data_IF_096754864613
#
_entry.id   IF_096754864613
#
_cell.length_a   1.000
_cell.length_b   1.000
_cell.length_c   1.000
_cell.angle_alpha   90.00
_cell.angle_beta   90.00
_cell.angle_gamma   90.00
#
_symmetry.space_group_name_H-M   'P 1'
#
loop_
_entity.id
_entity.type
_entity.pdbx_description
1 polymer ?
#
# COMPACT_ATOMS: atom_id res chain seq x y z
N UNK A 1 11.80 7.35 -3.99
CA UNK A 1 10.44 6.88 -3.38
C UNK A 1 9.69 6.90 -4.43
N UNK A 2 8.86 6.20 -5.13
CA UNK A 2 7.81 6.27 -6.09
C UNK A 2 6.87 7.04 -5.55
N UNK A 3 5.80 7.66 -6.55
CA UNK A 3 4.76 8.88 -6.30
C UNK A 3 4.20 7.48 -5.71
N UNK A 4 3.00 6.38 -5.90
CA UNK A 4 2.65 4.97 -5.09
C UNK A 4 2.84 5.02 -3.76
N UNK A 5 4.38 4.99 -3.27
CA UNK A 5 4.61 4.39 -1.98
C UNK A 5 3.89 6.04 -1.35
N UNK A 6 4.19 7.35 -1.91
CA UNK A 6 3.86 8.54 -1.22
C UNK A 6 2.73 8.59 -0.72
N UNK A 7 1.98 8.20 -2.16
CA UNK A 7 0.35 8.29 -1.85
C UNK A 7 -0.12 7.31 -0.74
N UNK A 8 0.36 6.14 -0.65
CA UNK A 8 0.02 4.68 0.61
C UNK A 8 0.24 5.70 1.75
N UNK A 9 1.63 6.02 2.00
CA UNK A 9 2.26 7.00 3.29
C UNK A 9 1.21 8.22 3.28
N UNK A 10 0.77 8.73 2.89
CA UNK A 10 -0.23 9.95 3.12
C UNK A 10 -1.46 9.13 3.95
N UNK A 11 -2.17 8.15 2.42
CA UNK A 11 -3.39 7.67 2.94
C UNK A 11 -2.86 7.17 4.89
N UNK A 12 -2.38 6.08 5.22
CA UNK A 12 -1.99 5.93 6.20
C UNK A 12 -1.53 6.42 7.14
N UNK A 13 -1.23 8.07 6.99
CA UNK A 13 -1.41 8.80 7.77
C UNK A 13 -2.78 9.86 8.36
N UNK A 14 -3.48 9.69 7.54
CA UNK A 14 -4.94 10.13 7.51
C UNK A 14 -5.67 9.63 8.37
N UNK A 15 -5.56 8.01 7.86
CA UNK A 15 -6.27 7.41 8.32
C UNK A 15 -5.87 7.04 10.14
N UNK A 16 -4.44 6.80 10.12
CA UNK A 16 -4.43 6.98 11.71
C UNK A 16 -4.63 8.03 12.35
N UNK A 17 -4.84 9.48 11.93
CA UNK A 17 -5.39 10.54 12.56
C UNK A 17 -6.72 10.37 13.05
N UNK A 18 -7.02 9.27 12.67
CA UNK A 18 -8.71 9.34 13.31
C UNK A 18 -8.99 8.07 14.32
N UNK A 19 -7.72 7.28 14.22
CA UNK A 19 -7.88 6.32 15.57
C UNK A 19 -8.47 6.55 16.71
N UNK A 20 -7.31 7.76 17.37
CA UNK A 20 -7.52 8.17 18.55
C UNK A 20 -8.95 8.79 19.07
N UNK A 21 -9.61 9.94 17.94
CA UNK A 21 -10.73 10.07 17.85
C UNK A 21 -12.12 9.08 18.12
N UNK A 22 -11.86 7.92 17.35
CA UNK A 22 -12.64 6.94 16.98
C UNK A 22 -13.35 6.32 18.44
N UNK A 23 -11.41 5.81 18.39
CA UNK A 23 -11.35 5.26 20.11
C UNK A 23 -12.55 5.91 21.02
N UNK A 24 -11.97 7.23 21.46
CA UNK A 24 -12.52 8.43 22.50
C UNK A 24 -14.19 7.50 22.02
N UNK A 25 -14.79 8.05 20.66
CA UNK A 25 -16.18 7.92 20.65
C UNK A 25 -17.19 6.53 20.46
N UNK A 26 -15.97 5.58 20.70
CA UNK A 26 -16.31 4.45 21.17
C UNK A 26 -16.54 3.95 22.62
N UNK A 27 -15.34 4.15 23.05
CA UNK A 27 -15.17 4.09 24.69
C UNK A 27 -16.47 4.75 25.54
N UNK A 28 -16.72 5.96 25.13
CA UNK A 28 -17.87 6.90 25.50
C UNK A 28 -18.98 6.53 25.41
N UNK A 29 -19.55 5.47 23.97
CA UNK A 29 -20.87 4.84 23.49
C UNK A 29 -21.25 6.43 22.83
N UNK A 30 -20.59 6.90 22.43
CA UNK A 30 -21.01 7.99 21.75
C UNK A 30 -20.87 8.33 19.86
N UNK A 31 -20.52 7.15 19.77
CA UNK A 31 -19.97 6.95 18.54
C UNK A 31 -21.50 6.24 17.88
N UNK A 32 -21.64 7.01 16.57
CA UNK A 32 -23.42 6.37 15.94
C UNK A 32 -22.76 5.30 15.19
N UNK A 33 -23.74 4.17 14.62
CA UNK A 33 -23.97 2.87 13.82
C UNK A 33 -23.46 3.32 12.46
N UNK A 34 -23.89 4.78 11.88
CA UNK A 34 -23.33 5.32 10.49
C UNK A 34 -21.70 5.73 10.73
N UNK A 35 -21.48 6.67 11.75
CA UNK A 35 -19.76 6.88 11.36
C UNK A 35 -19.41 5.69 11.73
N UNK A 36 -19.77 4.65 12.83
CA UNK A 36 -18.73 3.54 12.72
C UNK A 36 -18.91 2.50 11.63
N UNK A 37 -19.76 2.74 10.83
CA UNK A 37 -19.36 1.86 9.08
C UNK A 37 -19.04 2.29 8.69
N UNK A 38 -19.16 3.80 8.43
CA UNK A 38 -18.33 4.87 7.76
C UNK A 38 -16.81 4.67 8.01
N UNK A 39 -16.02 4.65 9.26
CA UNK A 39 -14.64 4.15 9.42
C UNK A 39 -14.39 3.10 9.11
N UNK A 40 -14.98 2.00 9.61
CA UNK A 40 -14.88 0.62 8.77
C UNK A 40 -14.48 0.24 7.23
N UNK A 41 -15.32 1.51 6.72
CA UNK A 41 -15.19 1.59 4.94
C UNK A 41 -13.77 2.04 4.92
N UNK A 42 -13.50 3.26 5.61
CA UNK A 42 -11.87 3.81 5.42
C UNK A 42 -10.73 2.87 6.11
N UNK A 43 -10.86 1.74 6.51
CA UNK A 43 -9.41 0.99 6.95
C UNK A 43 -10.29 -0.48 5.78
N UNK A 44 -11.24 -0.66 5.09
CA UNK A 44 -11.16 -1.57 4.15
C UNK A 44 -10.48 -0.70 2.79
N UNK A 45 -11.01 0.30 2.38
CA UNK A 45 -10.14 1.42 1.51
C UNK A 45 -8.42 0.69 1.53
N UNK A 46 -8.32 1.48 2.91
CA UNK A 46 -6.76 1.16 2.99
C UNK A 46 -6.23 0.01 3.06
N UNK A 47 -7.02 -1.01 3.66
CA UNK A 47 -6.30 -2.31 3.91
C UNK A 47 -6.14 -2.82 2.07
N UNK A 48 -6.99 -2.11 1.33
CA UNK A 48 -7.33 -2.83 -0.24
C UNK A 48 -5.90 -2.10 -0.46
N UNK A 49 -5.51 -0.68 -0.76
CA UNK A 49 -4.56 -0.04 -0.93
C UNK A 49 -2.96 -0.91 -0.80
N UNK A 50 -3.09 -0.83 0.55
CA UNK A 50 -2.24 -1.91 0.99
C UNK A 50 -1.68 -3.13 0.08
N UNK A 51 -2.79 -3.92 0.22
CA UNK A 51 -2.67 -4.94 -0.74
C UNK A 51 -2.19 -5.02 -2.30
N UNK A 52 -2.67 -3.71 -3.21
CA UNK A 52 -2.51 -3.52 -4.36
C UNK A 52 -1.03 -2.86 -4.34
N UNK A 53 -0.31 -2.54 -3.48
CA UNK A 53 1.02 -2.06 -3.70
C UNK A 53 2.30 -2.84 -3.24
N UNK A 54 1.62 -3.69 -2.22
CA UNK A 54 2.70 -4.78 -2.21
C UNK A 54 2.43 -5.85 -3.34
N UNK A 55 1.00 -5.69 -4.04
CA UNK A 55 0.93 -6.85 -5.66
C UNK A 55 2.51 -6.13 -6.51
N UNK A 56 1.95 -5.14 -6.84
CA UNK A 56 2.49 -4.22 -7.20
C UNK A 56 4.11 -4.45 -7.21
N UNK A 57 4.74 -4.23 -5.76
CA UNK A 57 6.25 -4.42 -5.53
C UNK A 57 6.86 -5.74 -5.84
N UNK A 58 5.94 -6.92 -5.83
CA UNK A 58 6.29 -8.57 -5.73
C UNK A 58 6.50 -8.61 -7.29
N UNK A 59 5.27 -7.83 -8.49
CA UNK A 59 5.70 -7.95 -9.88
C UNK A 59 6.91 -7.00 -10.56
N UNK A 60 7.04 -6.18 -9.95
CA UNK A 60 8.39 -5.25 -10.16
C UNK A 60 9.29 -6.05 -10.10
N UNK A 61 9.70 -6.81 -8.76
CA UNK A 61 10.86 -7.26 -8.59
C UNK A 61 10.87 -8.48 -9.29
N UNK A 62 9.88 -9.24 -9.44
CA UNK A 62 10.30 -10.57 -10.34
C UNK A 62 10.56 -9.81 -12.15
N UNK A 63 9.97 -8.93 -12.61
CA UNK A 63 10.88 -8.73 -13.62
C UNK A 63 11.84 -8.50 -14.07
N UNK A 64 12.55 -7.98 -12.70
CA UNK A 64 13.98 -7.73 -12.70
C UNK A 64 14.63 -8.73 -12.71
N UNK A 65 14.24 -9.67 -12.11
CA UNK A 65 15.48 -11.46 -12.07
C UNK A 65 14.66 -11.95 -13.58
N UNK A 66 13.69 -11.61 -14.63
CA UNK A 66 13.75 -12.38 -15.37
C UNK A 66 14.50 -11.92 -16.48
N UNK A 67 15.77 -10.89 -16.48
CA UNK A 67 16.60 -10.41 -17.62
C UNK A 67 17.20 -11.41 -17.21
N UNK A 68 17.59 -12.59 -18.49
CA UNK A 68 18.92 -13.03 -19.08
C UNK A 68 20.26 -12.31 -19.28
N UNK A 69 21.45 -12.80 -18.60
CA UNK A 69 22.52 -12.56 -18.22
C UNK A 69 22.87 -12.24 -20.05
N UNK A 70 23.24 -11.02 -20.64
CA UNK A 70 23.90 -10.58 -21.90
C UNK A 70 24.69 -11.62 -21.72
N UNK A 71 24.81 -12.61 -22.94
CA UNK A 71 26.02 -13.05 -23.45
C UNK A 71 26.79 -12.19 -23.80
N UNK A 72 27.79 -12.06 -23.96
CA UNK A 72 28.83 -11.48 -24.30
C UNK A 72 29.51 -12.27 -25.02
N UNK A 73 29.20 -12.64 -26.52
CA UNK A 73 29.42 -12.91 -27.53
C UNK A 73 31.15 -12.66 -27.91
N UNK A 74 32.20 -13.02 -27.34
CA UNK A 74 33.35 -12.83 -28.41
C UNK A 74 33.25 -12.40 -29.65
N UNK A 75 34.53 -12.11 -30.16
CA UNK A 75 34.63 -11.81 -31.41
C UNK A 75 35.25 -12.54 -32.05
N UNK A 76 34.78 -13.58 -33.00
CA UNK A 76 35.77 -14.42 -33.65
C UNK A 76 36.53 -13.58 -34.32
N UNK A 77 37.89 -14.07 -34.33
CA UNK A 77 39.11 -13.47 -35.09
C UNK A 77 38.91 -14.91 -36.32
N UNK A 78 38.71 -14.12 -37.35
CA UNK A 78 39.56 -14.57 -38.52
C UNK A 78 41.35 -14.69 -38.91
#
# INVERSE_FOLDING_TARGET
MDNETKALIESLRAVSAHAEPVANDLMLGTMTPERQRDYAGMLGELSQLLQDHAEFRERSESAVQARPPSRRHPPEIQ
#
